data_IF_318733330241
#
_entry.id   IF_318733330241
#
_cell.length_a   1.000
_cell.length_b   1.000
_cell.length_c   1.000
_cell.angle_alpha   90.00
_cell.angle_beta   90.00
_cell.angle_gamma   90.00
#
_symmetry.space_group_name_H-M   'P 1'
#
loop_
_entity.id
_entity.type
_entity.pdbx_description
1 polymer ?
#
# COMPACT_ATOMS: atom_id res chain seq x y z
N UNK A 1 21.96 0.18 13.60
CA UNK A 1 20.44 0.67 13.51
C UNK A 1 20.30 2.03 14.67
N UNK A 2 19.53 3.00 14.34
CA UNK A 2 19.40 3.82 15.03
C UNK A 2 18.12 3.46 16.32
N UNK A 3 18.67 3.60 17.69
CA UNK A 3 18.05 3.76 18.49
C UNK A 3 16.81 4.00 18.85
N UNK A 4 16.60 5.28 18.42
CA UNK A 4 15.86 6.68 18.92
C UNK A 4 14.88 6.09 18.18
N UNK A 5 14.44 5.57 16.46
CA UNK A 5 14.22 5.20 15.79
C UNK A 5 13.07 4.15 16.56
N UNK A 6 14.04 3.22 16.70
CA UNK A 6 13.88 1.66 17.49
C UNK A 6 12.53 2.39 18.28
N UNK A 7 12.85 3.14 19.00
CA UNK A 7 12.31 3.18 20.44
C UNK A 7 10.89 4.11 20.10
N UNK A 8 10.99 4.88 18.97
CA UNK A 8 9.50 5.56 18.26
C UNK A 8 8.75 4.50 17.46
N UNK A 9 9.50 3.78 16.83
CA UNK A 9 8.30 2.68 16.31
C UNK A 9 7.81 1.58 17.15
N UNK A 10 8.31 1.26 18.54
CA UNK A 10 7.91 0.16 19.77
C UNK A 10 6.90 1.23 20.12
N UNK A 11 6.79 2.53 20.56
CA UNK A 11 6.11 3.30 21.15
C UNK A 11 4.70 3.15 19.89
N UNK A 12 4.43 3.35 18.76
CA UNK A 12 3.81 3.69 17.28
C UNK A 12 3.31 2.13 17.49
N UNK A 13 4.22 1.17 17.45
CA UNK A 13 3.29 -0.44 17.39
C UNK A 13 2.61 -0.20 18.68
N UNK A 14 2.63 -0.28 19.77
CA UNK A 14 1.88 -0.40 21.14
C UNK A 14 0.54 0.90 20.49
N UNK A 15 0.83 1.83 20.90
CA UNK A 15 -0.38 2.74 19.93
C UNK A 15 -1.83 1.52 19.33
N UNK A 16 -0.83 1.19 18.32
CA UNK A 16 -1.95 0.43 17.16
C UNK A 16 -2.38 -0.92 18.03
N UNK A 17 -1.26 -1.49 18.79
CA UNK A 17 -2.15 -3.01 19.61
C UNK A 17 -3.04 -2.26 20.68
N UNK A 18 -3.07 -1.32 21.29
CA UNK A 18 -3.91 -0.91 22.28
C UNK A 18 -5.17 -0.62 21.56
N UNK A 19 -4.67 0.11 20.55
CA UNK A 19 -6.39 0.06 19.97
C UNK A 19 -7.01 -0.65 19.53
N UNK A 20 -6.20 -1.80 19.04
CA UNK A 20 -7.12 -2.90 19.05
C UNK A 20 -7.44 -3.71 19.76
N UNK A 21 -6.94 -3.67 20.80
CA UNK A 21 -7.56 -3.93 22.19
C UNK A 21 -8.73 -3.55 22.94
N UNK A 22 -8.59 -2.49 22.70
CA UNK A 22 -9.55 -1.08 23.11
C UNK A 22 -11.29 -1.46 23.17
N UNK A 23 -11.41 -2.35 21.86
CA UNK A 23 -13.14 -3.02 22.12
C UNK A 23 -13.21 -4.02 23.33
N UNK A 24 -12.19 -3.99 23.82
CA UNK A 24 -12.38 -5.48 24.99
C UNK A 24 -11.48 -5.11 26.32
N UNK A 25 -11.16 -4.03 26.39
CA UNK A 25 -10.18 -3.35 27.79
C UNK A 25 -10.33 -1.62 27.67
N UNK A 26 -10.08 -1.49 28.42
CA UNK A 26 -9.97 -0.06 28.97
C UNK A 26 -8.57 0.32 28.55
N UNK A 27 -8.05 0.74 27.25
CA UNK A 27 -6.93 1.01 27.36
C UNK A 27 -6.49 2.85 27.27
N UNK A 28 -7.68 3.75 27.76
CA UNK A 28 -7.56 5.12 27.56
C UNK A 28 -6.45 5.93 28.43
N UNK A 29 -5.61 5.32 29.65
CA UNK A 29 -5.12 5.48 30.65
C UNK A 29 -3.68 5.02 29.96
N UNK A 30 -3.57 4.07 28.85
CA UNK A 30 -2.29 3.61 28.24
C UNK A 30 -1.51 4.32 27.44
N UNK A 31 -3.17 4.94 26.36
CA UNK A 31 -2.73 5.37 24.97
C UNK A 31 -2.43 6.89 25.61
N UNK A 32 -3.34 7.65 26.45
CA UNK A 32 -2.98 9.36 27.51
C UNK A 32 -1.46 8.97 27.45
N UNK A 33 -1.30 8.10 28.40
CA UNK A 33 0.36 8.08 28.84
C UNK A 33 1.36 8.05 27.32
N UNK A 34 1.09 7.64 25.98
CA UNK A 34 1.97 7.41 25.51
C UNK A 34 2.17 9.00 24.77
N UNK A 35 0.72 9.69 23.96
CA UNK A 35 0.85 10.70 23.61
C UNK A 35 0.87 11.84 24.29
N UNK A 36 0.53 11.98 25.66
CA UNK A 36 1.08 12.74 26.76
C UNK A 36 2.79 12.55 27.16
N UNK A 37 3.62 11.76 27.20
CA UNK A 37 4.70 11.74 27.44
C UNK A 37 5.66 11.67 26.62
N UNK A 38 5.92 12.78 25.36
CA UNK A 38 6.99 12.60 24.19
C UNK A 38 8.08 12.49 24.47
N UNK A 39 8.55 12.57 25.61
CA UNK A 39 9.91 12.26 26.35
C UNK A 39 9.83 10.78 26.50
N UNK A 40 9.33 9.90 27.30
CA UNK A 40 9.18 9.01 27.87
C UNK A 40 9.04 8.16 26.72
N UNK A 41 8.02 8.36 25.34
CA UNK A 41 7.39 7.74 24.78
C UNK A 41 7.31 7.81 23.48
N UNK A 42 8.46 8.27 22.97
CA UNK A 42 8.72 9.20 21.48
C UNK A 42 7.91 7.98 20.78
N UNK A 43 7.08 8.37 19.70
CA UNK A 43 6.48 8.06 18.56
C UNK A 43 6.76 8.60 17.64
N UNK A 44 6.46 8.31 16.30
CA UNK A 44 6.76 8.59 14.82
C UNK A 44 6.33 10.30 15.22
N UNK A 45 6.90 10.65 14.15
CA UNK A 45 6.78 12.43 14.28
C UNK A 45 6.52 12.91 12.86
N UNK A 46 7.13 12.11 11.86
CA UNK A 46 7.26 12.77 10.69
C UNK A 46 7.10 11.16 9.61
N UNK A 47 7.53 11.47 8.22
CA UNK A 47 7.50 10.39 7.48
C UNK A 47 9.15 9.45 7.24
N UNK A 48 9.78 10.21 7.94
CA UNK A 48 11.21 9.74 8.37
C UNK A 48 11.25 8.88 9.58
N UNK A 49 10.21 8.88 9.92
CA UNK A 49 10.37 7.96 11.27
C UNK A 49 9.89 6.73 11.02
N UNK A 50 8.89 6.73 9.99
CA UNK A 50 7.92 5.23 9.50
C UNK A 50 8.96 3.84 9.47
N UNK A 51 8.30 2.81 9.95
CA UNK A 51 9.12 1.45 10.16
C UNK A 51 8.50 0.88 8.62
N UNK A 52 10.20 0.91 7.48
CA UNK A 52 10.33 0.24 6.48
C UNK A 52 11.34 -0.79 6.05
N UNK A 53 10.96 -1.60 5.24
CA UNK A 53 11.86 -2.87 5.11
C UNK A 53 12.25 -2.26 3.84
N UNK A 54 13.33 -1.95 3.44
CA UNK A 54 13.97 -1.30 2.39
C UNK A 54 14.60 -2.68 1.92
N UNK A 55 14.04 -3.28 0.57
CA UNK A 55 15.08 -4.20 -0.20
C UNK A 55 15.83 -3.76 -0.74
N UNK A 56 17.36 -4.26 -0.73
CA UNK A 56 18.16 -4.36 -1.28
C UNK A 56 18.57 -5.63 -2.57
N UNK A 57 18.88 -4.79 -3.78
CA UNK A 57 18.74 -5.33 -4.91
C UNK A 57 20.12 -6.49 -5.03
N UNK A 58 20.69 -7.15 -3.82
CA UNK A 58 21.48 -8.22 -4.20
C UNK A 58 21.60 -9.39 -3.96
N UNK A 59 20.41 -9.70 -3.72
CA UNK A 59 19.92 -11.10 -3.62
C UNK A 59 18.64 -11.64 -3.96
N UNK A 60 18.30 -12.56 -4.88
CA UNK A 60 17.30 -13.03 -5.86
C UNK A 60 16.02 -12.42 -4.78
N UNK A 61 16.06 -13.36 -3.80
CA UNK A 61 14.55 -13.19 -2.38
C UNK A 61 14.17 -11.50 -2.49
N UNK A 62 14.93 -10.73 -2.95
CA UNK A 62 14.73 -9.51 -2.32
C UNK A 62 14.64 -8.85 -3.52
N UNK A 63 14.77 -9.37 -4.46
CA UNK A 63 13.80 -8.32 -6.02
C UNK A 63 13.15 -8.90 -6.74
N UNK A 64 11.82 -9.55 -5.53
CA UNK A 64 10.61 -10.02 -6.22
C UNK A 64 9.72 -9.20 -6.88
N UNK A 65 9.85 -7.96 -6.56
CA UNK A 65 9.00 -7.08 -7.53
C UNK A 65 9.21 -5.91 -8.16
N UNK A 66 10.49 -5.62 -8.18
CA UNK A 66 11.28 -4.67 -8.37
C UNK A 66 12.80 -5.25 -9.15
N UNK A 67 12.11 -5.64 -10.12
CA UNK A 67 13.34 -5.78 -11.16
C UNK A 67 13.48 -4.84 -12.63
N UNK A 68 14.15 -3.41 -12.71
CA UNK A 68 14.02 -2.63 -13.66
C UNK A 68 15.03 -3.39 -14.76
N UNK A 69 15.58 -4.29 -14.81
CA UNK A 69 16.10 -5.38 -15.68
C UNK A 69 14.89 -6.17 -16.63
N UNK A 70 13.49 -6.28 -15.48
CA UNK A 70 12.86 -7.13 -16.06
C UNK A 70 11.32 -5.77 -16.91
N UNK A 71 12.22 -4.47 -16.86
CA UNK A 71 10.80 -3.83 -17.64
C UNK A 71 11.32 -4.10 -18.70
N UNK A 72 10.01 -3.71 -19.72
CA UNK A 72 9.76 -4.29 -21.39
C UNK A 72 10.81 -2.98 -22.29
N UNK A 73 11.51 -3.52 -23.03
CA UNK A 73 12.07 -2.76 -23.59
C UNK A 73 11.66 -1.81 -24.78
N UNK A 74 10.60 -1.92 -24.43
CA UNK A 74 9.51 -1.10 -25.48
C UNK A 74 9.21 0.22 -24.79
N UNK A 75 10.01 0.35 -23.73
CA UNK A 75 9.55 1.72 -22.62
C UNK A 75 8.48 2.05 -22.09
N UNK A 76 7.48 1.21 -22.29
CA UNK A 76 5.81 0.81 -21.60
C UNK A 76 5.86 0.73 -19.94
N UNK A 77 7.04 0.37 -19.53
CA UNK A 77 7.41 0.30 -17.87
C UNK A 77 6.42 -0.64 -17.52
N UNK A 78 5.67 -1.58 -18.15
CA UNK A 78 4.42 -2.81 -17.84
C UNK A 78 5.01 -4.06 -18.31
N UNK A 79 4.82 -4.79 -17.28
CA UNK A 79 5.06 -6.39 -17.01
C UNK A 79 3.75 -6.45 -17.91
N UNK A 80 3.32 -7.39 -18.49
CA UNK A 80 1.51 -7.83 -19.28
C UNK A 80 2.14 -9.11 -18.74
N UNK A 81 3.46 -9.96 -18.92
CA UNK A 81 3.79 -11.00 -18.29
C UNK A 81 3.69 -11.89 -16.83
N UNK A 82 3.60 -10.94 -16.12
CA UNK A 82 3.45 -11.31 -14.88
C UNK A 82 1.77 -12.31 -14.30
N UNK A 83 2.53 -13.07 -13.65
CA UNK A 83 0.91 -13.92 -12.99
C UNK A 83 0.01 -12.84 -12.20
N UNK A 84 0.83 -11.61 -11.77
CA UNK A 84 -0.01 -11.04 -10.82
C UNK A 84 -0.97 -10.27 -11.24
N UNK A 85 -2.17 -9.97 -11.55
CA UNK A 85 -3.46 -9.65 -11.69
C UNK A 85 -3.90 -8.35 -10.53
N UNK A 86 -3.99 -7.04 -11.14
CA UNK A 86 -4.97 -6.18 -9.98
C UNK A 86 -6.32 -6.98 -9.70
N UNK A 87 -6.70 -6.86 -8.31
CA UNK A 87 -8.35 -7.17 -8.35
C UNK A 87 -9.52 -6.63 -8.53
N UNK A 88 -10.55 -7.14 -8.91
CA UNK A 88 -11.58 -6.19 -9.24
C UNK A 88 -11.81 -5.33 -8.33
N UNK A 89 -12.02 -5.88 -7.16
CA UNK A 89 -12.55 -4.86 -6.29
C UNK A 89 -11.77 -3.44 -6.09
N UNK A 90 -10.44 -3.68 -5.90
CA UNK A 90 -9.68 -2.11 -6.34
C UNK A 90 -9.92 -1.14 -7.36
N UNK A 91 -10.01 -1.87 -8.42
CA UNK A 91 -10.49 -1.34 -9.97
C UNK A 91 -11.48 -0.86 -9.94
N UNK A 92 -12.77 -1.65 -9.51
CA UNK A 92 -14.34 -0.84 -9.34
C UNK A 92 -14.06 -0.06 -8.02
N UNK A 93 -13.37 -0.07 -7.22
CA UNK A 93 -13.35 1.17 -5.97
C UNK A 93 -12.67 2.45 -6.60
N UNK A 94 -11.59 2.62 -7.37
CA UNK A 94 -11.18 3.50 -7.68
C UNK A 94 -12.02 4.07 -9.10
N UNK A 95 -12.44 3.24 -10.15
CA UNK A 95 -13.03 3.64 -10.88
C UNK A 95 -14.15 4.21 -10.54
N UNK A 96 -15.26 3.87 -9.34
CA UNK A 96 -16.53 3.80 -9.57
C UNK A 96 -16.17 5.96 -8.27
N UNK A 97 -15.45 6.00 -8.25
CA UNK A 97 -15.11 7.07 -7.49
C UNK A 97 -14.19 8.02 -7.99
N UNK A 98 -13.65 7.91 -9.43
CA UNK A 98 -13.45 8.73 -10.25
C UNK A 98 -11.96 8.68 -9.93
N UNK A 99 -11.67 7.87 -9.30
CA UNK A 99 -10.34 8.47 -7.84
C UNK A 99 -8.83 8.35 -9.15
N UNK A 100 -8.10 9.82 -9.50
CA UNK A 100 -6.95 9.73 -10.03
C UNK A 100 -5.64 8.97 -9.77
N UNK A 101 -6.22 8.19 -8.42
CA UNK A 101 -4.64 7.05 -8.51
C UNK A 101 -5.08 5.77 -9.25
N UNK A 102 -5.85 5.45 -10.38
CA UNK A 102 -6.05 4.71 -10.70
C UNK A 102 -5.03 4.36 -11.88
N UNK A 103 -4.09 5.28 -12.72
CA UNK A 103 -3.43 5.39 -13.17
C UNK A 103 -2.13 5.00 -12.80
N UNK A 104 -1.76 5.44 -11.55
CA UNK A 104 -0.54 5.26 -10.65
C UNK A 104 -0.14 3.97 -9.85
N UNK A 105 -1.68 3.25 -9.79
CA UNK A 105 -1.55 2.31 -9.32
C UNK A 105 -1.40 0.40 -10.29
N UNK A 106 -2.75 1.18 -11.06
CA UNK A 106 -2.94 -0.20 -11.79
C UNK A 106 -2.82 0.46 -13.56
N UNK A 107 -1.87 -0.73 -14.22
CA UNK A 107 -1.48 -0.29 -15.52
C UNK A 107 -3.37 -1.30 -16.04
N UNK A 108 -3.27 -0.47 -17.16
CA UNK A 108 -4.30 -0.62 -18.17
C UNK A 108 -4.15 -2.46 -18.63
N UNK A 109 -5.27 -2.57 -19.18
CA UNK A 109 -5.36 -4.35 -19.96
C UNK A 109 -4.22 -4.12 -20.91
N UNK A 110 -3.47 -5.16 -21.19
CA UNK A 110 -2.35 -5.51 -22.39
C UNK A 110 -3.13 -4.81 -23.61
N UNK A 111 -4.38 -5.81 -23.94
CA UNK A 111 -4.95 -5.40 -25.30
C UNK A 111 -5.05 -3.74 -25.31
N UNK A 112 -5.66 -3.20 -24.35
CA UNK A 112 -6.04 -1.45 -24.33
C UNK A 112 -5.05 -1.06 -24.51
N UNK A 113 -3.64 -1.07 -24.17
CA UNK A 113 -2.60 -0.53 -23.86
C UNK A 113 -1.99 -1.31 -25.53
N UNK A 114 -1.88 -1.69 -26.20
CA UNK A 114 -1.59 -2.62 -27.25
C UNK A 114 -2.71 -1.80 -28.57
N UNK A 115 -3.93 -1.72 -28.54
CA UNK A 115 -4.53 -0.79 -29.38
C UNK A 115 -4.15 0.55 -29.06
N UNK A 116 -3.90 1.40 -27.77
CA UNK A 116 -4.01 2.41 -27.46
C UNK A 116 -2.66 2.66 -28.19
N UNK A 117 -1.39 2.15 -28.37
CA UNK A 117 0.16 2.42 -28.33
C UNK A 117 -0.18 2.41 -30.58
N UNK A 118 -0.95 1.65 -30.78
CA UNK A 118 -1.65 1.44 -32.68
C UNK A 118 -1.96 2.51 -32.81
N UNK A 119 -3.22 3.36 -32.15
CA UNK A 119 -4.04 4.30 -32.10
C UNK A 119 -4.03 5.29 -30.86
N UNK A 120 -3.30 6.60 -30.59
CA UNK A 120 -3.84 7.24 -29.57
C UNK A 120 -4.96 7.72 -29.27
N UNK A 121 -5.99 7.88 -30.07
CA UNK A 121 -7.17 7.80 -29.67
C UNK A 121 -8.12 6.42 -28.88
N UNK A 122 -7.57 5.70 -29.03
CA UNK A 122 -8.50 4.23 -28.13
C UNK A 122 -7.87 4.71 -26.72
N UNK A 123 -8.93 4.44 -25.92
CA UNK A 123 -9.11 4.81 -24.69
C UNK A 123 -8.12 3.63 -23.67
N UNK A 124 -7.47 3.75 -22.50
CA UNK A 124 -7.57 2.76 -22.02
C UNK A 124 -7.93 2.22 -21.29
N UNK A 125 -7.81 1.08 -21.05
CA UNK A 125 -9.31 0.15 -20.18
C UNK A 125 -8.61 -0.42 -19.19
N UNK A 126 -8.84 -0.33 -17.91
CA UNK A 126 -8.55 -0.76 -16.77
C UNK A 126 -10.12 -2.12 -15.78
N UNK A 127 -9.25 -3.34 -15.96
CA UNK A 127 -10.50 -3.90 -15.66
C UNK A 127 -9.38 -4.73 -14.84
N UNK A 128 -9.83 -5.41 -13.38
CA UNK A 128 -9.38 -5.99 -12.02
C UNK A 128 -10.15 -7.60 -12.05
N UNK A 129 -9.01 -8.24 -11.97
CA UNK A 129 -9.68 -9.73 -12.00
C UNK A 129 -10.40 -10.26 -10.44
N UNK A 130 -11.56 -10.91 -10.94
CA UNK A 130 -12.25 -11.31 -9.88
C UNK A 130 -11.30 -12.18 -8.93
N UNK A 131 -11.73 -12.14 -7.50
CA UNK A 131 -11.16 -12.90 -6.88
C UNK A 131 -11.69 -14.40 -6.85
N UNK A 132 -10.83 -15.37 -5.87
CA UNK A 132 -11.57 -16.91 -5.67
C UNK A 132 -11.75 -17.73 -7.21
N UNK A 133 -11.34 -17.19 -8.16
CA UNK A 133 -11.58 -18.30 -9.28
C UNK A 133 -11.37 -19.54 -9.08
N UNK A 134 -11.11 -20.55 -9.27
CA UNK A 134 -10.98 -22.31 -9.03
C UNK A 134 -9.78 -22.16 -10.10
N UNK A 135 -8.97 -23.06 -10.28
CA UNK A 135 -7.95 -23.35 -11.25
C UNK A 135 -8.36 -23.66 -12.36
N UNK A 136 -9.87 -23.99 -12.25
CA UNK A 136 -10.19 -24.38 -13.96
C UNK A 136 -10.55 -23.13 -14.51
N UNK A 137 -11.31 -22.46 -13.94
CA UNK A 137 -11.34 -20.81 -14.42
C UNK A 137 -10.51 -19.96 -14.72
N UNK A 138 -9.37 -19.70 -13.70
CA UNK A 138 -8.38 -19.59 -14.10
C UNK A 138 -7.26 -20.01 -15.20
N UNK A 139 -7.33 -20.46 -15.97
CA UNK A 139 -7.17 -21.69 -16.93
C UNK A 139 -7.67 -21.23 -18.22
N UNK A 140 -9.14 -20.84 -18.01
CA UNK A 140 -9.82 -20.36 -19.27
C UNK A 140 -10.23 -18.72 -19.54
N UNK A 141 -9.87 -18.06 -18.21
CA UNK A 141 -9.81 -16.52 -19.14
C UNK A 141 -8.24 -15.99 -19.56
N UNK A 142 -8.44 -15.09 -20.36
CA UNK A 142 -7.50 -14.60 -20.77
C UNK A 142 -6.97 -13.61 -20.04
N UNK A 143 -5.46 -14.12 -19.74
CA UNK A 143 -4.52 -12.84 -18.85
C UNK A 143 -4.62 -11.64 -19.32
N UNK A 144 -4.16 -11.17 -20.42
CA UNK A 144 -4.10 -10.04 -21.34
C UNK A 144 -5.22 -9.22 -21.16
N UNK A 145 -6.32 -9.87 -20.72
CA UNK A 145 -8.02 -8.94 -20.17
C UNK A 145 -8.07 -8.04 -18.94
N UNK A 146 -6.81 -8.69 -18.51
CA UNK A 146 -6.65 -8.19 -16.69
C UNK A 146 -5.79 -7.38 -16.14
N UNK A 147 -5.82 -5.97 -15.84
CA UNK A 147 -5.04 -4.83 -15.48
C UNK A 147 -3.64 -5.26 -14.41
N UNK A 148 -2.48 -4.76 -14.90
CA UNK A 148 -1.28 -5.67 -13.77
C UNK A 148 -1.08 -4.09 -12.66
N UNK A 149 -0.05 -4.12 -12.13
CA UNK A 149 0.53 -3.77 -11.16
C UNK A 149 1.09 -2.44 -11.94
N UNK A 150 1.03 -1.29 -11.48
CA UNK A 150 1.59 0.12 -12.44
C UNK A 150 3.22 -0.08 -12.55
N UNK A 151 4.02 0.17 -13.38
CA UNK A 151 5.43 0.70 -13.19
C UNK A 151 6.20 1.22 -11.68
N UNK A 152 5.13 2.56 -11.26
CA UNK A 152 5.28 3.28 -10.15
C UNK A 152 4.97 2.49 -9.11
N UNK A 153 4.28 1.84 -9.20
CA UNK A 153 3.73 0.74 -7.40
C UNK A 153 5.35 -0.27 -7.33
N UNK A 154 5.67 -1.12 -8.69
CA UNK A 154 6.56 -1.84 -8.55
C UNK A 154 8.03 -1.61 -8.45
N UNK A 155 8.13 -0.63 -8.86
CA UNK A 155 9.54 0.40 -8.76
C UNK A 155 9.74 0.76 -7.26
N UNK A 156 8.82 0.70 -6.66
CA UNK A 156 8.83 0.84 -4.94
C UNK A 156 9.75 0.04 -4.65
N UNK A 157 10.66 -0.05 -3.94
CA UNK A 157 11.65 -0.74 -3.13
C UNK A 157 11.50 -1.05 -1.08
N UNK A 158 10.20 -0.40 -0.95
CA UNK A 158 9.92 -0.61 0.39
C UNK A 158 9.12 -1.02 0.29
N UNK A 159 8.76 -2.17 1.73
CA UNK A 159 7.61 -2.67 2.47
C UNK A 159 7.32 -1.67 3.47
N UNK A 160 5.96 -1.28 3.61
CA UNK A 160 6.03 -0.52 4.66
C UNK A 160 5.69 -1.27 5.81
N UNK A 161 6.18 -1.41 7.03
CA UNK A 161 5.76 -2.10 8.33
C UNK A 161 4.42 -0.83 9.43
N UNK A 162 5.04 -0.20 9.70
CA UNK A 162 3.91 1.09 9.57
C UNK A 162 4.53 2.18 9.58
N UNK A 163 3.22 2.83 9.22
CA UNK A 163 3.42 4.11 8.24
C UNK A 163 2.95 5.59 9.62
N UNK A 164 3.76 6.46 9.20
CA UNK A 164 3.38 7.58 10.01
C UNK A 164 1.80 8.13 9.77
N UNK A 165 1.12 8.38 8.49
CA UNK A 165 -0.05 8.14 8.67
C UNK A 165 -0.99 7.54 9.02
N UNK A 166 -0.79 5.97 9.10
CA UNK A 166 -1.53 4.89 9.92
C UNK A 166 -1.22 5.40 11.47
N UNK A 167 -0.28 5.82 12.35
CA UNK A 167 -0.23 6.65 13.47
C UNK A 167 -0.87 7.68 13.81
N UNK A 168 -1.11 8.63 12.79
CA UNK A 168 -2.09 9.89 12.82
C UNK A 168 -3.62 9.28 12.87
N UNK A 169 -4.33 8.54 12.12
CA UNK A 169 -5.12 8.30 12.54
C UNK A 169 -5.82 7.24 13.75
N UNK A 170 -5.25 6.24 14.11
CA UNK A 170 -5.09 5.93 15.42
C UNK A 170 -5.03 7.36 16.35
N UNK A 171 -4.01 8.18 16.75
CA UNK A 171 -4.26 9.37 17.10
C UNK A 171 -5.47 9.70 17.32
N UNK A 172 -6.20 10.26 16.53
CA UNK A 172 -7.12 10.96 15.31
C UNK A 172 -8.73 10.07 16.09
N UNK A 173 -8.44 8.62 15.90
CA UNK A 173 -9.66 7.50 16.66
C UNK A 173 -9.50 7.74 17.96
N UNK A 174 -8.13 7.86 18.98
CA UNK A 174 -8.39 8.19 20.16
C UNK A 174 -8.81 9.54 20.69
N UNK A 175 -8.49 10.67 20.19
CA UNK A 175 -9.20 11.91 20.15
C UNK A 175 -10.90 11.53 20.05
N UNK A 176 -11.13 11.22 19.26
CA UNK A 176 -12.86 10.98 18.55
C UNK A 176 -13.38 10.24 19.88
N UNK A 177 -13.08 9.33 20.21
CA UNK A 177 -13.08 8.31 21.47
C UNK A 177 -13.26 8.64 22.86
N UNK A 178 -12.62 9.62 23.04
CA UNK A 178 -12.14 10.50 24.37
C UNK A 178 -11.12 10.02 25.08
N UNK A 179 -9.98 9.31 24.80
CA UNK A 179 -9.36 8.47 25.18
C UNK A 179 -7.58 9.46 25.30
N UNK A 180 -7.62 10.89 24.54
CA UNK A 180 -7.15 11.71 24.25
C UNK A 180 -7.57 13.23 24.44
N UNK A 181 -6.79 14.15 24.96
CA UNK A 181 -7.70 15.53 24.31
C UNK A 181 -6.94 16.11 22.99
N UNK A 182 -7.59 16.84 22.02
CA UNK A 182 -6.92 17.36 20.88
C UNK A 182 -7.98 17.17 19.82
N UNK A 183 -7.23 17.49 18.82
CA UNK A 183 -8.49 18.09 17.85
C UNK A 183 -8.14 16.76 16.18
N UNK A 184 -8.79 16.44 15.71
CA UNK A 184 -8.62 14.85 14.95
C UNK A 184 -9.02 15.45 13.64
N UNK A 185 -9.20 16.84 13.36
CA UNK A 185 -9.03 17.32 12.02
C UNK A 185 -7.44 18.07 11.45
#
# INVERSE_FOLDING_TARGET
>A
GDAVKWRKYANSLKVRILMRQSAKKDVSADIAAIFNNAQEYPVFTSIDDQATLVYNNTVDFYKWYIQPKNLPSDGSGVIFGDNFRVSEAIVDALQTKDDPRLPVYVAPTKHSFEAHRANASVPFVYRGQPAGLSAAEQNEIDKDDYSVLSSTIRSESRAFVMTFAELQFLKAEAIIRGMITGNAA
#
